data_IF_988579624220
#
_entry.id   IF_988579624220
#
_cell.length_a   1.000
_cell.length_b   1.000
_cell.length_c   1.000
_cell.angle_alpha   90.00
_cell.angle_beta   90.00
_cell.angle_gamma   90.00
#
_symmetry.space_group_name_H-M   'P 1'
#
loop_
_entity.id
_entity.type
_entity.pdbx_description
1 polymer ?
#
# COMPACT_ATOMS: atom_id res chain seq x y z
N UNK A 1 4.56 5.87 3.73
CA UNK A 1 4.53 4.71 4.79
C UNK A 1 5.54 3.42 4.51
N UNK A 2 6.51 3.80 3.27
CA UNK A 2 7.38 2.70 3.06
C UNK A 2 8.68 3.33 3.85
N UNK A 3 8.68 4.26 4.15
CA UNK A 3 9.51 4.72 4.52
C UNK A 3 9.61 5.15 6.27
N UNK A 4 8.64 4.63 6.77
CA UNK A 4 8.42 5.07 8.02
C UNK A 4 8.69 2.96 8.43
N UNK A 5 9.00 2.28 8.17
CA UNK A 5 9.92 1.10 8.35
C UNK A 5 10.94 0.73 8.02
N UNK A 6 11.43 1.59 7.01
CA UNK A 6 13.15 1.36 6.34
C UNK A 6 13.97 2.05 7.56
N UNK A 7 13.10 3.04 8.34
CA UNK A 7 14.41 4.18 9.06
C UNK A 7 14.24 3.68 10.03
N UNK A 8 14.14 2.51 10.55
CA UNK A 8 14.01 2.16 11.67
C UNK A 8 14.26 0.27 12.36
N UNK A 9 15.54 0.06 12.40
CA UNK A 9 15.94 -1.42 12.65
C UNK A 9 15.04 -2.26 13.42
N UNK A 10 14.45 -1.93 14.49
CA UNK A 10 12.95 -3.49 14.66
C UNK A 10 12.35 -3.48 13.62
N UNK A 11 12.50 -2.39 12.41
CA UNK A 11 10.88 -3.10 11.75
C UNK A 11 11.81 -3.98 10.50
N UNK A 12 12.81 -3.43 10.14
CA UNK A 12 13.54 -3.82 9.14
C UNK A 12 13.99 -5.68 9.32
N UNK A 13 14.19 -5.55 10.95
CA UNK A 13 14.75 -7.06 11.31
C UNK A 13 13.41 -8.30 11.76
N UNK A 14 12.02 -7.71 11.77
CA UNK A 14 10.43 -7.98 11.51
C UNK A 14 10.36 -8.12 10.24
N UNK A 15 10.57 -7.20 9.32
CA UNK A 15 10.34 -7.79 7.81
C UNK A 15 11.05 -8.83 7.32
N UNK A 16 12.64 -8.98 7.71
CA UNK A 16 13.62 -9.50 7.59
C UNK A 16 13.16 -11.44 8.11
N UNK A 17 12.95 -11.55 9.33
CA UNK A 17 12.38 -12.29 9.92
C UNK A 17 10.86 -12.86 9.19
N UNK A 18 10.25 -12.15 8.80
CA UNK A 18 8.79 -12.62 8.24
C UNK A 18 9.35 -13.25 6.17
N UNK A 19 10.12 -12.67 6.00
CA UNK A 19 10.59 -12.86 4.74
C UNK A 19 11.31 -14.05 4.80
N UNK A 20 12.33 -14.53 5.89
CA UNK A 20 12.74 -15.61 5.78
C UNK A 20 12.39 -16.59 6.31
N UNK A 21 10.87 -16.40 7.11
CA UNK A 21 9.89 -17.54 7.63
C UNK A 21 9.20 -17.79 6.51
N UNK A 22 8.81 -16.80 5.55
CA UNK A 22 7.87 -17.69 4.55
C UNK A 22 8.82 -18.39 3.13
N UNK A 23 9.97 -17.81 2.89
CA UNK A 23 11.33 -18.46 1.97
C UNK A 23 11.33 -20.01 2.87
N UNK A 24 11.98 -20.18 4.35
CA UNK A 24 11.85 -21.25 4.80
C UNK A 24 10.53 -22.06 4.01
N UNK A 25 9.44 -22.03 4.44
CA UNK A 25 8.22 -22.36 4.33
C UNK A 25 8.50 -23.12 2.70
N UNK A 26 8.16 -22.39 1.52
CA UNK A 26 8.29 -22.40 0.79
C UNK A 26 8.95 -23.22 -0.34
N UNK A 27 10.79 -23.13 0.10
CA UNK A 27 11.59 -23.57 -0.38
C UNK A 27 11.83 -25.17 -0.64
N UNK A 28 10.96 -25.73 0.39
CA UNK A 28 10.96 -27.41 0.45
C UNK A 28 9.24 -27.92 0.73
N UNK A 29 9.52 -28.58 -0.36
CA UNK A 29 7.45 -29.29 -0.28
C UNK A 29 7.59 -30.77 0.36
N UNK A 30 8.96 -31.05 1.22
CA UNK A 30 8.71 -31.45 2.61
C UNK A 30 8.01 -31.09 3.83
N UNK A 31 8.55 -29.55 4.20
CA UNK A 31 8.10 -28.59 4.51
C UNK A 31 6.68 -28.01 4.67
N UNK A 32 6.38 -27.88 3.23
CA UNK A 32 5.10 -27.22 2.98
C UNK A 32 4.16 -28.38 3.45
N UNK A 33 4.41 -29.76 3.67
CA UNK A 33 3.48 -31.11 3.32
C UNK A 33 3.22 -31.16 5.02
N UNK A 34 4.44 -30.72 5.95
CA UNK A 34 4.67 -30.60 7.39
C UNK A 34 3.37 -29.39 7.95
N UNK A 35 3.79 -28.13 7.10
CA UNK A 35 2.46 -26.96 7.14
C UNK A 35 1.15 -27.60 7.09
N UNK A 36 1.13 -28.14 6.10
CA UNK A 36 -0.10 -28.50 6.05
C UNK A 36 -1.65 -29.44 6.85
N UNK A 37 -0.47 -30.16 7.16
CA UNK A 37 -0.48 -31.43 7.98
C UNK A 37 -1.05 -30.71 9.67
N UNK A 38 -0.37 -29.47 10.14
CA UNK A 38 -0.52 -28.81 11.18
C UNK A 38 -2.09 -27.86 11.11
N UNK A 39 -1.91 -26.77 9.55
CA UNK A 39 -3.11 -25.75 9.16
C UNK A 39 -4.34 -27.11 9.17
N UNK A 40 -4.16 -28.24 8.75
CA UNK A 40 -5.18 -29.14 8.45
C UNK A 40 -5.83 -29.47 9.67
N UNK A 41 -4.89 -29.53 11.17
CA UNK A 41 -5.87 -29.75 12.67
C UNK A 41 -6.75 -28.53 12.70
N UNK A 42 -6.09 -27.34 12.55
CA UNK A 42 -6.66 -26.15 13.07
C UNK A 42 -8.03 -25.38 12.52
N UNK A 43 -8.16 -25.46 11.11
CA UNK A 43 -8.79 -25.27 10.43
C UNK A 43 -9.96 -25.53 9.87
N UNK A 44 -11.23 -24.83 10.20
CA UNK A 44 -12.41 -25.62 8.66
C UNK A 44 -12.47 -24.27 7.87
N UNK A 45 -12.55 -25.59 6.72
CA UNK A 45 -12.70 -24.82 5.37
C UNK A 45 -11.92 -23.77 4.69
N UNK A 46 -12.50 -22.81 4.17
CA UNK A 46 -11.43 -22.07 3.14
C UNK A 46 -9.85 -21.38 4.61
N UNK A 47 -9.87 -21.49 5.53
CA UNK A 47 -8.86 -21.33 6.56
C UNK A 47 -7.76 -22.19 6.07
N UNK A 48 -7.76 -23.94 5.72
CA UNK A 48 -7.28 -25.22 5.81
C UNK A 48 -6.09 -24.72 5.53
N UNK A 49 -5.70 -23.70 3.85
CA UNK A 49 -4.74 -23.81 3.24
C UNK A 49 -4.05 -22.63 3.47
N UNK A 50 -3.96 -21.73 4.13
CA UNK A 50 -3.16 -20.43 4.12
C UNK A 50 -1.70 -20.41 3.78
N UNK A 51 -1.19 -19.77 3.01
CA UNK A 51 0.55 -19.61 2.87
C UNK A 51 1.10 -18.70 3.63
N UNK A 52 2.25 -18.53 3.98
CA UNK A 52 3.07 -17.74 4.49
C UNK A 52 3.22 -16.46 3.39
N UNK A 53 2.93 -15.30 3.13
CA UNK A 53 3.35 -14.38 2.15
C UNK A 53 4.53 -13.47 2.13
N UNK A 54 5.04 -14.29 0.66
CA UNK A 54 6.15 -13.50 0.57
C UNK A 54 6.45 -11.87 0.62
N UNK A 55 7.14 -10.63 1.18
CA UNK A 55 6.86 -9.73 0.99
C UNK A 55 7.22 -8.75 -1.07
N UNK A 56 5.97 -8.45 -1.00
CA UNK A 56 5.99 -8.11 -2.15
C UNK A 56 7.32 -6.77 -2.04
N UNK A 57 8.15 -6.77 -3.38
CA UNK A 57 9.41 -5.73 -3.23
C UNK A 57 8.97 -4.13 -3.27
N UNK A 58 7.90 -4.03 -3.81
CA UNK A 58 7.15 -2.63 -4.16
C UNK A 58 5.72 -2.80 -3.34
N UNK A 59 5.06 -2.96 -2.37
CA UNK A 59 3.98 -2.67 -1.73
C UNK A 59 3.94 -2.75 -0.48
N UNK A 60 3.75 -1.42 0.45
CA UNK A 60 3.86 -1.29 1.53
C UNK A 60 2.36 -2.00 2.25
N UNK A 61 1.35 -2.42 1.44
CA UNK A 61 0.30 -3.70 1.82
C UNK A 61 0.62 -4.61 1.93
N UNK A 62 1.59 -5.08 1.08
CA UNK A 62 2.08 -6.02 1.24
C UNK A 62 2.98 -6.44 2.32
N UNK A 63 3.61 -5.78 2.97
CA UNK A 63 4.05 -6.08 4.03
C UNK A 63 2.95 -6.30 5.62
N UNK A 64 1.93 -5.43 5.40
CA UNK A 64 0.84 -5.70 6.20
C UNK A 64 0.06 -7.24 5.93
N UNK A 65 0.02 -7.41 4.68
CA UNK A 65 -0.78 -9.02 4.37
C UNK A 65 0.07 -9.93 4.63
N UNK A 66 1.40 -9.69 4.55
CA UNK A 66 2.49 -10.63 5.12
C UNK A 66 2.43 -10.93 6.67
N UNK A 67 2.50 -9.68 7.37
CA UNK A 67 2.42 -9.81 8.73
C UNK A 67 1.04 -10.61 9.19
N UNK A 68 0.09 -10.15 8.72
CA UNK A 68 -1.18 -10.88 8.59
C UNK A 68 -1.28 -12.57 8.44
N UNK A 69 -0.68 -12.81 7.75
CA UNK A 69 -0.57 -14.20 8.08
C UNK A 69 0.24 -14.96 8.86
N UNK A 70 1.30 -14.21 9.43
CA UNK A 70 1.66 -14.78 10.58
C UNK A 70 1.08 -14.46 11.97
N UNK A 71 0.44 -13.13 12.17
CA UNK A 71 0.54 -12.65 13.60
C UNK A 71 -1.34 -12.43 13.33
N UNK A 72 -2.55 -12.40 13.80
CA UNK A 72 -3.78 -12.24 13.57
C UNK A 72 -3.75 -10.60 14.12
N UNK A 73 -4.51 -9.84 13.44
CA UNK A 73 -4.89 -8.51 13.53
C UNK A 73 -5.60 -8.00 14.60
N UNK A 74 -6.02 -8.91 15.38
CA UNK A 74 -6.65 -8.65 16.98
C UNK A 74 -6.29 -9.62 17.99
N UNK A 75 -5.13 -10.20 18.21
CA UNK A 75 -4.09 -10.59 19.21
C UNK A 75 -4.57 -10.60 20.45
N UNK A 76 -4.84 -8.95 20.63
CA UNK A 76 -4.83 -8.96 21.65
C UNK A 76 -6.55 -8.11 22.42
N UNK A 77 -7.52 -8.76 21.74
CA UNK A 77 -8.98 -8.72 22.06
C UNK A 77 -9.62 -10.12 22.61
N UNK A 78 -9.19 -10.64 21.45
CA UNK A 78 -9.73 -12.18 21.64
C UNK A 78 -9.01 -13.49 22.21
N UNK A 79 -8.17 -12.98 23.66
CA UNK A 79 -7.86 -13.42 24.29
C UNK A 79 -7.93 -14.67 25.00
N UNK A 80 -8.90 -15.73 24.64
CA UNK A 80 -9.39 -16.73 24.96
C UNK A 80 -9.90 -18.04 23.97
N UNK A 81 -8.87 -17.79 23.31
CA UNK A 81 -8.75 -19.15 22.06
C UNK A 81 -6.97 -18.79 21.07
N UNK A 82 -5.98 -18.68 22.25
CA UNK A 82 -4.56 -18.48 21.83
C UNK A 82 -4.39 -19.75 20.57
N UNK A 83 -4.77 -21.07 21.08
CA UNK A 83 -4.45 -22.25 20.48
C UNK A 83 -4.89 -22.21 18.92
N UNK A 84 -5.90 -21.31 18.33
CA UNK A 84 -6.28 -21.42 16.57
C UNK A 84 -5.32 -20.17 16.00
N UNK A 85 -4.64 -19.19 16.82
CA UNK A 85 -4.07 -18.26 16.03
C UNK A 85 -2.73 -18.70 15.36
N UNK A 86 -2.50 -17.74 14.37
CA UNK A 86 -2.02 -17.71 13.33
C UNK A 86 0.12 -17.83 13.66
N UNK A 87 0.37 -17.24 15.21
CA UNK A 87 0.80 -17.36 15.70
C UNK A 87 1.30 -18.70 16.51
N UNK A 88 0.67 -19.46 16.86
CA UNK A 88 1.32 -20.70 17.11
C UNK A 88 0.85 -21.30 16.39
N UNK A 89 0.37 -21.48 15.29
CA UNK A 89 0.38 -22.63 14.32
C UNK A 89 1.61 -22.25 13.68
N UNK A 90 2.55 -21.36 13.85
CA UNK A 90 3.69 -21.32 13.30
C UNK A 90 5.08 -21.93 14.01
N UNK A 91 4.82 -21.51 15.54
CA UNK A 91 5.74 -22.09 16.17
C UNK A 91 5.59 -23.84 16.42
N UNK A 92 4.10 -24.35 16.83
CA UNK A 92 3.78 -25.49 16.26
C UNK A 92 5.00 -26.15 14.89
N UNK A 93 4.49 -25.90 13.82
CA UNK A 93 5.22 -26.15 12.93
C UNK A 93 6.89 -26.14 13.35
N UNK A 94 7.65 -24.95 13.44
CA UNK A 94 8.56 -24.98 13.79
C UNK A 94 9.58 -26.18 14.53
N UNK A 95 8.28 -26.44 15.52
CA UNK A 95 8.87 -27.45 16.32
C UNK A 95 8.69 -28.55 15.80
N UNK A 96 7.19 -28.76 15.16
CA UNK A 96 7.36 -30.15 14.27
C UNK A 96 8.82 -30.05 13.45
N UNK A 97 9.18 -29.29 12.51
CA UNK A 97 10.19 -29.63 11.75
C UNK A 97 11.40 -29.77 12.80
N UNK A 98 11.87 -29.51 14.30
CA UNK A 98 12.88 -29.40 14.83
C UNK A 98 12.91 -30.96 14.96
N UNK A 99 11.46 -31.73 15.26
CA UNK A 99 11.49 -32.72 15.97
C UNK A 99 10.92 -34.00 14.83
N UNK A 100 10.80 -33.52 13.19
CA UNK A 100 10.87 -33.99 12.52
C UNK A 100 12.20 -34.91 12.05
N UNK A 101 12.37 -35.63 10.58
CA UNK A 101 13.04 -36.22 10.01
C UNK A 101 13.50 -35.30 9.16
N UNK A 102 14.30 -34.23 9.59
CA UNK A 102 15.07 -32.86 8.32
C UNK A 102 16.32 -33.25 9.21
N UNK A 103 17.56 -32.33 7.69
CA UNK A 103 18.34 -32.18 8.21
C UNK A 103 18.92 -31.18 9.23
N UNK A 104 20.29 -31.69 9.52
CA UNK A 104 20.78 -30.73 10.89
C UNK A 104 20.53 -29.26 10.30
N UNK A 105 20.77 -28.63 9.33
CA UNK A 105 20.62 -27.58 8.82
C UNK A 105 19.37 -26.47 9.10
N UNK A 106 18.21 -27.42 8.72
CA UNK A 106 16.87 -27.25 8.81
C UNK A 106 16.37 -27.04 9.79
N UNK A 107 16.81 -28.33 11.07
CA UNK A 107 16.85 -28.23 12.23
C UNK A 107 17.05 -26.83 12.86
N UNK A 108 18.31 -26.72 12.75
CA UNK A 108 19.49 -25.16 13.39
C UNK A 108 17.99 -23.65 12.85
N UNK A 109 18.08 -23.87 11.57
CA UNK A 109 17.42 -22.63 11.13
C UNK A 109 15.78 -22.75 11.71
N UNK A 110 15.06 -23.86 11.75
CA UNK A 110 13.93 -23.54 12.35
C UNK A 110 13.96 -23.02 13.79
N UNK A 111 15.00 -23.93 14.61
CA UNK A 111 15.25 -23.69 16.55
C UNK A 111 15.81 -21.71 16.15
N UNK A 112 16.38 -21.43 14.79
CA UNK A 112 16.88 -20.14 15.14
C UNK A 112 15.75 -19.20 14.69
N UNK A 113 15.23 -19.58 13.97
CA UNK A 113 13.28 -18.76 13.84
C UNK A 113 12.70 -18.44 14.89
N UNK A 114 12.44 -19.76 15.47
CA UNK A 114 11.67 -19.97 17.16
C UNK A 114 12.50 -19.34 17.92
N UNK A 115 13.69 -18.76 18.45
CA UNK A 115 14.32 -17.90 18.92
C UNK A 115 14.36 -16.40 18.41
N UNK A 116 14.16 -16.26 17.61
CA UNK A 116 13.62 -15.02 17.03
C UNK A 116 12.23 -14.17 17.41
N UNK A 117 11.70 -15.00 17.05
CA UNK A 117 10.61 -14.73 16.89
C UNK A 117 9.36 -14.86 18.50
N UNK A 118 10.34 -15.56 19.47
CA UNK A 118 10.40 -15.36 20.81
C UNK A 118 10.78 -13.89 21.50
N UNK A 119 11.41 -13.28 20.72
CA UNK A 119 12.09 -11.77 21.32
C UNK A 119 10.59 -10.74 21.43
N UNK A 120 10.60 -10.72 22.63
CA UNK A 120 9.50 -9.81 23.17
C UNK A 120 9.42 -8.30 22.41
N UNK A 121 10.32 -7.66 21.89
CA UNK A 121 11.04 -6.39 20.90
C UNK A 121 10.22 -6.78 19.35
N UNK A 122 10.22 -8.02 18.86
CA UNK A 122 9.45 -8.89 17.68
C UNK A 122 8.22 -8.31 17.83
N UNK A 123 7.70 -9.14 19.05
CA UNK A 123 6.29 -9.51 19.32
C UNK A 123 5.36 -7.75 19.59
N UNK A 124 6.04 -7.34 20.33
CA UNK A 124 5.39 -5.55 20.35
C UNK A 124 5.56 -4.74 19.36
N UNK A 125 6.36 -4.78 18.90
CA UNK A 125 6.98 -4.09 17.13
C UNK A 125 5.74 -4.65 16.05
N UNK A 126 5.82 -6.14 15.99
CA UNK A 126 4.06 -7.01 15.19
C UNK A 126 2.98 -6.19 15.58
N UNK A 127 2.61 -6.16 17.00
CA UNK A 127 1.33 -5.63 17.02
C UNK A 127 1.22 -4.41 16.98
N UNK A 128 1.64 -3.74 17.38
CA UNK A 128 2.29 -1.67 16.72
C UNK A 128 1.89 -1.38 15.64
N UNK A 129 2.99 -2.34 14.35
CA UNK A 129 2.40 -2.36 12.96
C UNK A 129 1.34 -2.81 12.79
N UNK A 130 0.22 -3.77 12.86
CA UNK A 130 -0.67 -4.73 12.24
C UNK A 130 -1.41 -3.60 13.07
N UNK A 131 -1.62 -3.52 14.39
CA UNK A 131 -2.66 -1.92 14.71
C UNK A 131 -3.03 -0.66 13.24
N UNK A 132 -1.91 -0.10 12.80
CA UNK A 132 -1.63 0.78 11.95
C UNK A 132 -2.36 0.08 10.65
N UNK A 133 -1.62 -1.01 10.61
CA UNK A 133 -1.93 -1.91 8.95
C UNK A 133 -3.19 -1.83 8.95
N UNK A 134 -4.19 -2.16 10.26
CA UNK A 134 -5.66 -2.50 10.35
C UNK A 134 -6.54 -0.79 9.61
N UNK A 135 -5.57 -0.04 9.94
CA UNK A 135 -6.49 2.03 9.84
C UNK A 135 -5.80 2.09 8.42
N UNK A 136 -4.73 2.04 7.84
CA UNK A 136 -4.31 2.55 6.83
C UNK A 136 -5.23 1.53 5.33
N UNK A 137 -4.87 0.00 5.58
CA UNK A 137 -5.59 -0.88 4.80
C UNK A 137 -6.46 -0.12 4.09
N UNK A 138 -7.50 0.08 4.55
CA UNK A 138 -8.82 0.14 4.15
C UNK A 138 -8.52 1.43 2.89
N UNK A 139 -7.86 2.38 3.41
CA UNK A 139 -7.47 3.74 2.74
C UNK A 139 -7.01 3.61 1.21
N UNK A 140 -5.90 2.56 2.14
CA UNK A 140 -5.05 2.41 0.86
C UNK A 140 -5.99 1.74 -0.28
N UNK A 141 -6.86 0.71 0.15
CA UNK A 141 -7.57 0.05 -0.94
C UNK A 141 -8.31 0.79 -1.80
N UNK A 142 -8.95 1.46 -0.95
CA UNK A 142 -9.88 2.92 -1.49
C UNK A 142 -9.38 3.55 -2.42
N UNK A 143 -8.42 3.90 -2.43
CA UNK A 143 -7.41 4.98 -3.29
C UNK A 143 -6.89 4.78 -4.34
N UNK A 144 -6.72 2.96 -4.24
CA UNK A 144 -6.51 2.18 -5.69
C UNK A 144 -7.73 1.99 -6.47
N UNK A 145 -8.95 2.18 -5.88
CA UNK A 145 -10.33 2.12 -7.19
C UNK A 145 -10.40 2.76 -7.98
N UNK A 146 -10.88 2.03 -9.32
CA UNK A 146 -11.05 2.74 -10.40
C UNK A 146 -12.07 3.96 -10.42
N UNK A 147 -13.01 4.20 -9.58
CA UNK A 147 -14.10 4.84 -9.38
C UNK A 147 -14.10 5.45 -8.44
N UNK A 148 -12.35 6.79 -7.89
CA UNK A 148 -13.03 6.91 -6.71
C UNK A 148 -13.71 7.87 -6.72
N UNK A 149 -14.59 8.49 -5.18
CA UNK A 149 -15.48 8.93 -5.13
C UNK A 149 -13.94 10.51 -3.85
N UNK A 150 -13.86 11.70 -4.49
CA UNK A 150 -12.94 12.52 -3.75
C UNK A 150 -12.96 12.69 -2.38
N UNK A 151 -14.72 13.18 -2.33
CA UNK A 151 -15.02 13.91 -0.89
C UNK A 151 -14.74 12.22 -0.03
N UNK A 152 -15.22 11.34 -0.26
CA UNK A 152 -15.38 10.05 0.18
C UNK A 152 -13.75 9.51 0.77
N UNK A 153 -12.78 10.15 -0.17
CA UNK A 153 -11.84 9.56 -0.19
C UNK A 153 -11.32 10.35 0.99
N UNK A 154 -11.02 11.83 0.89
CA UNK A 154 -10.83 13.22 1.57
C UNK A 154 -11.03 12.39 3.16
N UNK A 155 -12.88 12.13 3.07
CA UNK A 155 -12.79 12.30 4.48
C UNK A 155 -12.30 10.60 5.32
N UNK A 156 -12.38 9.39 4.66
CA UNK A 156 -11.51 8.46 4.86
C UNK A 156 -10.14 8.72 5.12
N UNK A 157 -9.16 9.72 4.65
CA UNK A 157 -7.90 10.25 5.12
C UNK A 157 -8.23 10.97 6.43
N UNK A 158 -8.86 12.23 6.13
CA UNK A 158 -9.00 12.86 7.82
C UNK A 158 -9.33 12.16 9.14
N UNK A 159 -10.00 11.25 8.60
CA UNK A 159 -10.34 10.31 9.95
C UNK A 159 -9.39 9.23 10.04
N UNK A 160 -8.66 8.60 9.11
CA UNK A 160 -7.18 7.93 9.12
C UNK A 160 -5.94 8.83 10.03
N UNK A 161 -5.70 9.89 9.61
CA UNK A 161 -5.23 11.05 10.35
C UNK A 161 -5.50 11.66 11.96
N UNK A 162 -7.08 11.81 12.18
CA UNK A 162 -7.42 11.72 13.50
C UNK A 162 -6.92 10.42 14.27
N UNK A 163 -7.79 8.99 13.80
CA UNK A 163 -7.29 7.95 14.30
C UNK A 163 -5.84 7.47 15.02
N UNK A 164 -4.26 8.17 14.14
CA UNK A 164 -3.16 7.90 14.15
C UNK A 164 -2.54 8.84 14.83
N UNK A 165 -3.08 10.14 15.09
CA UNK A 165 -2.67 11.13 16.15
C UNK A 165 -3.31 10.59 17.46
N UNK A 166 -4.39 10.21 17.51
CA UNK A 166 -4.77 9.74 19.05
C UNK A 166 -4.34 8.20 19.59
N UNK A 167 -3.51 7.39 18.60
CA UNK A 167 -2.79 6.52 18.61
C UNK A 167 -1.30 6.94 19.11
N UNK A 168 -1.05 8.29 19.10
CA UNK A 168 0.85 8.85 19.77
C UNK A 168 0.24 9.29 21.22
N UNK A 169 -0.45 8.59 21.96
CA UNK A 169 -0.75 8.54 23.26
C UNK A 169 0.22 7.64 24.02
N UNK A 170 0.77 8.11 25.32
CA UNK A 170 0.94 7.27 26.17
C UNK A 170 0.66 6.14 26.90
N UNK A 171 -0.96 5.87 26.80
CA UNK A 171 -1.80 5.23 27.30
C UNK A 171 -1.74 3.92 26.72
N UNK A 172 -1.56 4.45 25.29
CA UNK A 172 -2.21 3.20 24.26
C UNK A 172 -1.40 2.56 24.01
N UNK A 173 0.74 2.99 24.00
CA UNK A 173 1.44 2.48 24.22
C UNK A 173 1.74 1.07 25.59
N UNK A 174 1.29 1.97 26.49
CA UNK A 174 1.71 1.27 27.93
C UNK A 174 0.30 0.13 27.88
N UNK A 175 -1.05 0.60 27.72
CA UNK A 175 -2.07 -0.88 27.35
C UNK A 175 -1.43 -1.43 25.65
N UNK A 176 -0.88 -1.21 25.23
CA UNK A 176 -0.21 -2.47 23.87
C UNK A 176 0.64 -3.06 24.75
N UNK A 177 1.79 -2.30 24.95
CA UNK A 177 2.29 -3.51 26.42
C UNK A 177 2.17 -4.48 27.54
N UNK A 178 1.15 -4.05 28.21
CA UNK A 178 0.94 -4.70 28.69
C UNK A 178 -0.16 -6.36 28.13
N UNK A 179 -0.83 -5.35 26.92
CA UNK A 179 -1.60 -6.93 26.11
C UNK A 179 -0.82 -7.71 25.96
N UNK A 180 0.09 -7.48 24.59
CA UNK A 180 1.63 -8.07 24.19
C UNK A 180 2.37 -8.99 25.63
N UNK A 181 2.53 -8.32 26.75
CA UNK A 181 2.88 -8.98 27.99
C UNK A 181 1.89 -10.29 28.20
N UNK A 182 0.54 -9.83 28.51
CA UNK A 182 -0.05 -11.23 29.01
C UNK A 182 -0.10 -12.00 27.58
N UNK A 183 -0.15 -12.01 26.01
CA UNK A 183 -0.07 -12.73 25.74
C UNK A 183 0.96 -13.39 25.13
N UNK A 184 2.40 -12.55 25.38
CA UNK A 184 3.48 -13.82 25.65
C UNK A 184 3.08 -14.79 27.20
N UNK A 185 2.28 -14.15 27.99
CA UNK A 185 2.15 -15.52 29.06
C UNK A 185 1.32 -16.61 28.99
N UNK A 186 0.54 -16.25 27.78
CA UNK A 186 -0.66 -17.03 27.77
C UNK A 186 -0.17 -18.18 26.66
N UNK A 187 1.13 -17.73 26.26
CA UNK A 187 1.72 -18.84 25.08
C UNK A 187 2.70 -19.41 25.70
N UNK A 188 3.55 -19.17 26.60
CA UNK A 188 4.34 -19.83 27.60
C UNK A 188 3.80 -21.00 28.42
N UNK A 189 2.21 -20.44 28.81
CA UNK A 189 1.73 -21.47 29.38
C UNK A 189 0.97 -22.35 28.63
N UNK A 190 1.00 -22.64 27.47
CA UNK A 190 0.22 -23.23 26.11
C UNK A 190 1.12 -23.95 25.53
N UNK A 191 2.65 -23.94 26.03
CA UNK A 191 3.57 -24.44 25.60
C UNK A 191 4.72 -24.96 26.34
N UNK A 192 3.75 -25.23 27.85
CA UNK A 192 4.32 -25.29 29.24
C UNK A 192 5.44 -27.02 29.31
N UNK A 193 5.21 -27.87 28.62
CA UNK A 193 5.40 -29.36 28.08
C UNK A 193 6.93 -29.28 26.85
N UNK A 194 6.74 -28.09 26.01
CA UNK A 194 7.76 -27.80 24.97
C UNK A 194 9.06 -26.97 25.35
N UNK A 195 10.47 -27.45 25.86
CA UNK A 195 11.80 -27.00 25.85
C UNK A 195 11.87 -26.22 25.26
N UNK A 196 11.40 -26.14 23.89
CA UNK A 196 11.95 -24.93 22.56
C UNK A 196 11.68 -23.70 22.39
N UNK A 197 10.33 -23.56 23.38
CA UNK A 197 9.67 -22.43 23.24
C UNK A 197 9.35 -21.51 24.48
N UNK A 198 10.33 -20.71 24.31
CA UNK A 198 10.58 -19.71 25.72
C UNK A 198 10.30 -18.50 25.07
N UNK A 199 9.22 -17.96 25.34
CA UNK A 199 9.01 -16.75 24.69
C UNK A 199 9.23 -15.20 26.08
N UNK A 200 9.97 -14.10 25.37
CA UNK A 200 10.52 -13.53 26.33
C UNK A 200 9.19 -12.55 26.86
N UNK A 201 8.98 -12.46 28.10
CA UNK A 201 7.78 -11.91 28.93
C UNK A 201 7.61 -10.42 28.81
N UNK A 202 9.22 -9.67 28.36
CA UNK A 202 9.73 -8.55 29.09
C UNK A 202 10.90 -8.31 27.95
N UNK A 203 11.68 -6.84 28.14
CA UNK A 203 12.73 -6.72 27.68
C UNK A 203 13.62 -7.21 28.19
N UNK A 204 14.57 -7.64 27.67
CA UNK A 204 16.04 -8.31 28.23
C UNK A 204 16.80 -6.68 29.18
N UNK A 205 17.39 -7.25 30.17
CA UNK A 205 17.60 -6.19 30.88
C UNK A 205 19.52 -6.16 30.52
N UNK A 206 19.48 -5.01 29.73
CA UNK A 206 20.60 -5.18 29.03
C UNK A 206 22.19 -4.08 30.07
N UNK A 207 22.94 -4.92 30.70
CA UNK A 207 24.10 -4.69 31.39
C UNK A 207 24.36 -3.39 31.18
N UNK A 208 24.64 -2.54 31.82
CA UNK A 208 25.32 -0.98 31.60
C UNK A 208 26.41 -0.90 31.78
N UNK A 209 27.45 -0.46 30.55
CA UNK A 209 28.84 -0.50 31.06
C UNK A 209 29.48 0.44 31.99
N UNK A 210 29.84 0.11 33.36
CA UNK A 210 30.12 1.25 34.27
C UNK A 210 31.84 1.20 33.77
N UNK A 211 32.29 2.47 33.44
CA UNK A 211 33.58 3.15 33.31
C UNK A 211 34.05 2.53 34.72
N UNK A 212 35.36 1.89 34.66
CA UNK A 212 36.28 1.80 36.15
C UNK A 212 36.20 3.13 36.49
N UNK A 213 36.31 3.10 37.36
CA UNK A 213 36.66 4.72 38.65
C UNK A 213 37.85 4.27 39.83
N UNK A 214 39.06 5.55 39.64
CA UNK A 214 39.68 5.67 40.86
C UNK A 214 38.97 6.10 42.15
N UNK A 215 39.96 5.19 43.48
CA UNK A 215 39.09 5.71 44.57
C UNK A 215 39.09 7.44 44.72
N UNK A 216 37.89 8.19 45.11
CA UNK A 216 37.82 9.38 45.38
C UNK A 216 37.84 9.97 44.71
N UNK A 217 37.17 9.91 42.83
CA UNK A 217 36.84 10.26 42.10
C UNK A 217 34.73 10.35 42.26
N UNK A 218 34.34 11.28 42.10
CA UNK A 218 33.10 11.48 41.75
C UNK A 218 32.63 11.22 40.86
N UNK A 219 31.73 10.69 39.87
CA UNK A 219 31.72 10.80 38.56
C UNK A 219 30.81 11.49 38.39
N UNK A 220 30.95 12.69 37.70
CA UNK A 220 29.78 13.55 36.81
C UNK A 220 30.10 12.96 35.57
N UNK A 221 28.27 12.32 34.90
CA UNK A 221 27.65 11.83 33.50
C UNK A 221 27.46 10.55 33.95
N UNK A 222 26.27 10.13 34.69
CA UNK A 222 25.69 9.31 34.34
C UNK A 222 25.27 9.16 32.88
N UNK A 223 25.65 8.13 32.42
CA UNK A 223 25.28 7.68 30.84
C UNK A 223 23.67 7.81 30.68
N UNK A 224 23.34 8.31 30.18
CA UNK A 224 21.60 8.47 30.31
C UNK A 224 21.00 7.36 30.00
N UNK A 225 20.21 6.59 31.10
CA UNK A 225 19.82 5.37 31.06
C UNK A 225 18.21 5.51 30.42
N UNK A 226 18.45 5.28 29.35
CA UNK A 226 17.57 4.60 28.32
C UNK A 226 17.49 3.40 28.69
N UNK A 227 16.12 3.23 29.47
CA UNK A 227 15.28 1.63 29.03
C UNK A 227 15.32 1.01 28.40
N UNK A 228 14.68 0.14 27.81
CA UNK A 228 15.05 -0.77 26.40
C UNK A 228 13.35 -0.29 26.43
N UNK A 229 12.37 0.16 27.48
CA UNK A 229 10.90 0.62 27.50
C UNK A 229 10.93 1.73 26.30
N UNK A 230 11.80 2.78 26.79
CA UNK A 230 11.94 3.61 26.67
C UNK A 230 12.22 3.92 25.39
N UNK A 231 13.38 3.28 24.78
CA UNK A 231 14.07 3.40 23.64
C UNK A 231 12.72 3.31 22.91
N UNK A 232 12.15 1.52 22.88
CA UNK A 232 10.70 1.33 22.24
C UNK A 232 10.15 2.59 22.29
N UNK A 233 9.21 2.79 23.12
CA UNK A 233 8.24 4.07 23.33
C UNK A 233 8.81 5.23 21.77
N UNK A 234 10.22 5.91 22.04
CA UNK A 234 10.96 7.00 21.19
C UNK A 234 10.34 6.45 19.48
N UNK A 235 10.69 5.23 19.74
CA UNK A 235 11.21 4.23 17.90
C UNK A 235 9.54 4.28 17.48
N UNK A 236 8.41 3.72 18.38
CA UNK A 236 6.86 3.91 18.40
C UNK A 236 6.86 5.13 17.90
N UNK A 237 6.89 6.48 18.70
CA UNK A 237 6.25 7.43 18.09
C UNK A 237 7.21 8.21 16.91
N UNK A 238 8.91 7.99 16.34
CA UNK A 238 9.21 8.40 15.50
C UNK A 238 8.53 7.55 13.98
N UNK A 239 7.88 5.97 14.04
CA UNK A 239 6.98 5.51 13.39
C UNK A 239 5.49 6.57 13.03
N UNK A 240 4.71 6.26 14.31
CA UNK A 240 3.92 7.27 14.25
C UNK A 240 3.86 8.97 13.20
N UNK A 241 4.59 9.42 13.62
CA UNK A 241 5.18 10.50 13.47
C UNK A 241 5.61 10.75 12.00
N UNK A 242 5.83 9.93 11.61
CA UNK A 242 6.61 9.75 10.15
C UNK A 242 5.32 9.32 9.40
N UNK A 243 4.92 8.61 9.98
CA UNK A 243 3.34 8.19 8.89
C UNK A 243 2.59 9.42 8.78
N UNK A 244 1.99 10.10 9.88
CA UNK A 244 1.74 11.27 9.90
C UNK A 244 2.17 12.44 9.25
N UNK A 245 3.37 12.88 9.00
CA UNK A 245 4.14 13.64 8.26
C UNK A 245 3.84 13.22 6.76
N UNK A 246 4.29 11.78 6.52
CA UNK A 246 3.97 11.61 5.33
C UNK A 246 2.48 12.15 4.64
N UNK A 247 1.31 11.88 5.35
CA UNK A 247 -0.26 11.51 5.04
C UNK A 247 -0.31 13.58 4.89
N UNK A 248 0.11 14.42 5.94
CA UNK A 248 0.19 15.63 5.95
C UNK A 248 0.86 16.37 4.82
N UNK A 249 1.86 16.09 4.59
CA UNK A 249 3.09 16.56 3.65
C UNK A 249 1.84 16.35 1.92
N UNK A 250 1.53 15.11 1.92
CA UNK A 250 0.74 14.41 0.73
C UNK A 250 -0.36 14.89 0.36
N UNK A 251 -1.27 14.88 1.38
CA UNK A 251 -2.81 15.06 0.88
C UNK A 251 -3.01 16.39 1.86
N UNK A 252 -2.56 17.40 2.76
CA UNK A 252 -3.14 18.18 3.27
C UNK A 252 -2.87 19.33 2.32
N UNK A 253 -2.23 20.04 1.04
CA UNK A 253 -1.67 20.82 0.37
C UNK A 253 -2.95 20.66 -0.53
N UNK A 254 -3.63 19.52 -1.02
CA UNK A 254 -4.40 19.25 -1.94
C UNK A 254 -6.10 19.21 -1.64
N UNK A 255 -6.17 19.22 -0.37
CA UNK A 255 -7.51 19.93 0.05
C UNK A 255 -8.72 20.52 -1.06
N UNK A 256 -7.86 22.08 -1.11
CA UNK A 256 -9.12 23.06 -1.76
C UNK A 256 -9.04 21.99 -3.23
N UNK A 257 -8.41 21.58 -3.88
CA UNK A 257 -8.37 21.06 -5.10
C UNK A 257 -8.93 19.77 -5.12
N UNK A 258 -8.74 18.94 -3.76
CA UNK A 258 -9.94 17.83 -3.99
C UNK A 258 -11.79 17.96 -3.93
N UNK A 259 -11.87 19.53 -3.19
CA UNK A 259 -12.79 20.27 -2.94
C UNK A 259 -13.47 20.32 -4.77
N UNK A 260 -12.52 21.02 -5.12
CA UNK A 260 -13.21 21.52 -6.49
C UNK A 260 -13.68 20.31 -7.66
N UNK A 261 -12.66 19.40 -7.19
CA UNK A 261 -12.84 18.02 -8.16
C UNK A 261 -14.02 17.09 -7.99
N UNK A 262 -14.25 17.60 -6.80
CA UNK A 262 -15.67 16.90 -6.26
C UNK A 262 -17.13 17.73 -7.06
N UNK A 263 -17.08 18.83 -7.41
CA UNK A 263 -17.94 19.72 -8.25
C UNK A 263 -18.05 19.02 -9.75
N UNK A 264 -17.27 18.17 -10.50
CA UNK A 264 -16.90 18.10 -11.29
C UNK A 264 -17.33 16.71 -11.57
N UNK A 265 -17.84 15.71 -9.99
CA UNK A 265 -18.56 14.41 -10.88
C UNK A 265 -19.45 14.80 -11.13
N UNK A 266 -20.15 13.69 -11.96
CA UNK A 266 -22.00 13.70 -12.38
C UNK A 266 -22.73 13.24 -11.20
N UNK A 267 -22.03 12.51 -10.13
CA UNK A 267 -22.66 12.47 -8.92
C UNK A 267 -23.20 13.50 -8.33
N UNK A 268 -22.64 14.62 -8.27
CA UNK A 268 -22.99 16.05 -7.38
C UNK A 268 -23.78 16.91 -8.28
N UNK A 269 -24.28 16.49 -9.90
CA UNK A 269 -24.81 17.36 -10.67
C UNK A 269 -26.36 17.68 -9.70
N UNK A 270 -26.74 16.29 -9.10
CA UNK A 270 -28.50 16.84 -8.49
C UNK A 270 -27.94 17.68 -7.50
N UNK A 271 -27.19 17.60 -6.81
CA UNK A 271 -26.89 19.31 -6.08
C UNK A 271 -27.03 20.28 -6.34
N UNK A 272 -25.98 20.39 -7.32
CA UNK A 272 -25.60 21.64 -8.21
C UNK A 272 -26.75 22.22 -8.98
N UNK A 273 -28.06 21.59 -9.65
CA UNK A 273 -29.53 21.97 -9.66
C UNK A 273 -29.92 22.66 -8.39
N UNK A 274 -29.82 22.56 -7.61
CA UNK A 274 -30.55 22.98 -5.87
C UNK A 274 -29.85 24.39 -6.11
N UNK A 275 -28.67 24.88 -6.28
CA UNK A 275 -27.80 25.60 -6.15
C UNK A 275 -28.42 26.78 -6.82
N UNK A 276 -28.14 28.43 -6.07
CA UNK A 276 -28.61 29.44 -6.57
C UNK A 276 -27.04 30.00 -6.73
N UNK A 277 -25.90 29.93 -6.34
CA UNK A 277 -24.31 30.47 -6.95
C UNK A 277 -23.68 29.47 -6.06
N UNK A 278 -22.37 29.52 -6.96
CA UNK A 278 -21.59 28.27 -6.17
C UNK A 278 -20.97 29.22 -5.30
N UNK A 279 -20.36 28.81 -4.03
CA UNK A 279 -19.81 29.30 -2.63
C UNK A 279 -18.43 30.00 -3.62
N UNK A 280 -18.06 31.00 -2.72
CA UNK A 280 -17.37 31.65 -3.33
C UNK A 280 -15.55 31.36 -3.24
N UNK A 281 -15.59 30.35 -1.87
CA UNK A 281 -14.31 29.50 -2.30
C UNK A 281 -14.00 28.65 -3.13
N UNK A 282 -15.05 28.01 -4.01
CA UNK A 282 -15.11 26.90 -4.96
C UNK A 282 -14.75 27.30 -6.22
N UNK A 283 -13.48 26.22 -7.16
CA UNK A 283 -13.25 26.34 -8.09
C UNK A 283 -12.16 27.02 -8.18
N UNK A 284 -11.38 27.73 -7.49
CA UNK A 284 -10.74 28.73 -7.56
C UNK A 284 -9.40 27.89 -7.52
N UNK A 285 -8.73 26.98 -7.36
CA UNK A 285 -7.93 26.26 -6.98
C UNK A 285 -7.81 25.54 -8.55
N UNK A 286 -8.37 24.97 -8.82
CA UNK A 286 -8.78 24.38 -10.23
C UNK A 286 -8.51 25.06 -11.70
N UNK A 287 -9.14 26.09 -11.62
CA UNK A 287 -9.37 27.31 -12.82
C UNK A 287 -7.87 28.04 -12.70
N UNK A 288 -7.45 28.14 -11.36
CA UNK A 288 -6.15 28.78 -11.38
C UNK A 288 -4.80 28.16 -12.24
N UNK A 289 -5.15 27.04 -11.41
CA UNK A 289 -4.15 25.70 -12.65
C UNK A 289 -4.25 25.12 -13.91
N UNK A 290 -5.53 25.19 -14.56
CA UNK A 290 -6.11 25.44 -15.83
C UNK A 290 -5.66 26.29 -16.14
N UNK A 291 -5.49 27.78 -15.70
CA UNK A 291 -5.70 29.14 -16.22
C UNK A 291 -7.11 29.05 -16.73
N UNK A 292 -7.94 29.34 -16.45
CA UNK A 292 -9.11 29.19 -16.49
C UNK A 292 -9.85 30.30 -15.91
N UNK A 293 -10.97 31.15 -16.49
CA UNK A 293 -11.86 32.36 -15.84
C UNK A 293 -12.88 31.13 -14.94
N UNK A 294 -12.76 31.89 -13.64
CA UNK A 294 -13.76 30.98 -12.82
C UNK A 294 -15.26 31.19 -12.88
N UNK A 295 -15.48 32.64 -13.43
CA UNK A 295 -16.84 32.75 -13.52
C UNK A 295 -17.58 31.93 -14.97
N UNK A 296 -16.54 31.94 -15.88
CA UNK A 296 -17.24 31.38 -17.00
C UNK A 296 -17.04 29.94 -16.60
N UNK A 297 -16.22 29.10 -16.13
CA UNK A 297 -16.60 27.77 -15.74
C UNK A 297 -17.99 27.44 -15.20
N UNK A 298 -17.98 28.51 -14.10
CA UNK A 298 -18.90 27.82 -13.09
C UNK A 298 -20.49 28.33 -13.77
N UNK A 299 -20.57 29.18 -14.47
CA UNK A 299 -21.98 29.29 -15.73
C UNK A 299 -22.35 27.97 -16.12
N UNK A 300 -20.67 27.77 -17.13
CA UNK A 300 -20.53 26.44 -18.10
C UNK A 300 -21.33 24.69 -17.35
N UNK A 301 -20.55 24.91 -16.35
CA UNK A 301 -20.78 23.41 -15.58
C UNK A 301 -22.23 23.54 -14.47
N UNK A 302 -22.62 24.93 -14.54
CA UNK A 302 -23.98 24.79 -13.93
C UNK A 302 -24.96 24.51 -14.84
N UNK A 303 -24.94 25.18 -16.48
CA UNK A 303 -25.82 24.53 -17.70
C UNK A 303 -25.59 22.94 -17.91
N UNK A 304 -24.72 22.99 -17.73
CA UNK A 304 -23.85 21.46 -18.50
C UNK A 304 -24.63 20.66 -17.00
N UNK A 305 -24.71 20.83 -16.11
CA UNK A 305 -25.03 20.04 -14.46
C UNK A 305 -26.81 19.73 -15.17
N UNK A 306 -27.04 20.99 -15.29
CA UNK A 306 -28.94 20.93 -15.51
C UNK A 306 -29.15 20.31 -17.00
N UNK A 307 -28.78 20.02 -17.95
CA UNK A 307 -28.94 19.53 -18.85
C UNK A 307 -28.38 18.47 -19.17
N UNK A 308 -27.37 18.13 -18.13
CA UNK A 308 -26.70 16.58 -18.09
C UNK A 308 -27.21 15.12 -18.31
N UNK A 309 -28.72 14.90 -17.61
CA UNK A 309 -29.88 14.16 -17.61
C UNK A 309 -30.32 14.21 -19.26
N UNK A 310 -30.26 15.21 -19.65
CA UNK A 310 -31.00 15.08 -20.97
C UNK A 310 -29.74 14.98 -22.14
N UNK A 311 -28.88 15.24 -22.10
CA UNK A 311 -27.72 14.64 -22.68
C UNK A 311 -27.11 12.89 -22.44
N UNK A 312 -27.78 12.79 -21.58
CA UNK A 312 -27.73 11.00 -22.01
C UNK A 312 -27.98 9.99 -22.70
N UNK A 313 -27.63 9.25 -23.40
CA UNK A 313 -28.69 8.47 -24.22
C UNK A 313 -29.42 8.06 -23.80
N UNK A 314 -30.33 7.69 -23.65
CA UNK A 314 -32.12 6.73 -23.31
C UNK A 314 -31.71 5.29 -23.21
N UNK A 315 -30.47 4.96 -22.44
CA UNK A 315 -30.44 3.42 -21.97
C UNK A 315 -31.39 2.99 -21.15
N UNK A 316 -32.28 2.53 -21.67
CA UNK A 316 -33.30 2.17 -21.36
C UNK A 316 -33.65 2.04 -19.76
N UNK A 317 -34.65 2.55 -19.51
CA UNK A 317 -35.32 2.74 -17.59
C UNK A 317 -35.41 0.78 -17.53
N UNK A 318 -34.46 0.18 -17.29
CA UNK A 318 -35.49 -1.51 -17.43
C UNK A 318 -34.29 -2.34 -16.34
N UNK A 319 -32.95 -1.67 -16.23
CA UNK A 319 -32.21 -2.26 -15.76
C UNK A 319 -32.36 -2.35 -13.99
N UNK A 320 -33.01 -1.47 -13.54
CA UNK A 320 -32.28 -0.60 -12.43
C UNK A 320 -33.05 -1.51 -10.81
N UNK A 321 -33.03 -2.70 -11.07
CA UNK A 321 -32.74 -3.70 -10.53
C UNK A 321 -31.96 -5.13 -10.57
N UNK A 322 -30.86 -4.72 -9.95
CA UNK A 322 -29.75 -5.68 -9.40
C UNK A 322 -28.64 -5.67 -9.54
N UNK A 323 -28.42 -4.32 -8.78
CA UNK A 323 -26.83 -3.93 -7.69
C UNK A 323 -27.12 -4.28 -6.26
N UNK A 324 -27.72 -5.24 -5.45
CA UNK A 324 -27.54 -6.11 -4.76
C UNK A 324 -26.75 -7.20 -5.21
N UNK A 325 -25.31 -7.52 -4.70
CA UNK A 325 -24.51 -8.90 -5.16
C UNK A 325 -24.38 -9.30 -6.06
N UNK A 326 -23.24 -8.30 -6.93
CA UNK A 326 -22.17 -8.92 -7.81
C UNK A 326 -21.04 -8.59 -7.21
N UNK A 327 -20.55 -9.31 -6.20
CA UNK A 327 -19.08 -8.98 -5.19
C UNK A 327 -17.99 -8.71 -7.15
N UNK A 328 -17.50 -6.96 -7.24
CA UNK A 328 -17.05 -7.56 -7.93
C UNK A 328 -15.68 -8.72 -7.97
N UNK A 329 -15.22 -9.01 -8.75
CA UNK A 329 -14.33 -10.31 -8.57
C UNK A 329 -12.99 -9.21 -8.53
N UNK A 330 -12.43 -9.16 -7.41
CA UNK A 330 -11.49 -8.58 -7.19
C UNK A 330 -10.32 -9.57 -8.20
N UNK A 331 -9.77 -8.90 -9.28
CA UNK A 331 -8.82 -9.57 -10.31
C UNK A 331 -7.32 -9.45 -8.92
N UNK A 332 -7.54 -10.86 -8.19
CA UNK A 332 -6.09 -11.07 -8.09
C UNK A 332 -5.51 -11.29 -9.16
N UNK A 333 -4.14 -10.53 -9.34
CA UNK A 333 -3.05 -10.85 -9.72
C UNK A 333 -2.23 -11.61 -8.49
N UNK A 334 -2.51 -12.27 -7.99
CA UNK A 334 -1.38 -13.54 -7.47
C UNK A 334 -1.01 -13.80 -9.13
N UNK A 335 0.84 -13.92 -9.15
CA UNK A 335 1.14 -14.33 -10.15
C UNK A 335 2.84 -13.79 -10.45
N UNK A 336 3.73 -14.06 -9.73
CA UNK A 336 4.94 -14.34 -10.25
C UNK A 336 5.33 -14.45 -11.19
N UNK A 337 4.35 -14.90 -12.44
CA UNK A 337 4.47 -15.12 -13.78
C UNK A 337 4.85 -13.87 -15.15
N UNK A 338 5.56 -14.17 -15.42
CA UNK A 338 5.46 -13.28 -16.74
C UNK A 338 4.68 -13.52 -17.75
N UNK A 339 3.79 -12.23 -17.88
CA UNK A 339 3.11 -11.98 -18.44
C UNK A 339 2.72 -10.92 -19.18
N UNK A 340 2.77 -10.84 -20.96
CA UNK A 340 2.82 -9.91 -21.93
C UNK A 340 2.08 -9.30 -21.13
N UNK A 341 2.68 -7.47 -20.99
CA UNK A 341 1.89 -6.76 -21.16
C UNK A 341 0.94 -6.61 -22.18
N UNK A 342 -0.46 -6.88 -22.32
CA UNK A 342 -1.11 -6.30 -23.12
C UNK A 342 -1.38 -5.02 -23.45
N UNK A 343 -1.67 -4.29 -24.73
CA UNK A 343 -1.20 -2.67 -25.23
C UNK A 343 -2.56 -2.17 -24.06
N UNK A 344 -2.76 -1.25 -24.30
CA UNK A 344 -3.73 0.16 -23.55
C UNK A 344 -5.12 -0.36 -23.56
N UNK A 345 -5.74 -1.14 -22.96
CA UNK A 345 -6.84 -1.30 -22.45
C UNK A 345 -7.39 0.12 -22.45
N UNK A 346 -7.83 0.97 -23.26
CA UNK A 346 -8.81 1.73 -23.38
C UNK A 346 -10.02 1.67 -22.22
N UNK A 347 -9.71 2.66 -21.55
CA UNK A 347 -11.21 1.92 -20.49
C UNK A 347 -12.73 2.66 -21.20
N UNK A 348 -12.73 1.47 -21.86
CA UNK A 348 -14.10 1.45 -22.30
C UNK A 348 -15.37 1.49 -21.41
N UNK A 349 -15.61 2.67 -21.00
CA UNK A 349 -16.64 2.69 -20.11
C UNK A 349 -18.39 2.21 -20.87
N UNK A 350 -18.69 1.20 -20.72
CA UNK A 350 -19.69 0.09 -21.69
C UNK A 350 -20.92 0.77 -20.66
N UNK A 351 -20.58 0.95 -19.71
CA UNK A 351 -22.02 0.50 -18.29
C UNK A 351 -22.28 1.77 -17.46
N UNK A 352 -21.11 3.08 -17.79
CA UNK A 352 -21.59 3.74 -16.49
C UNK A 352 -21.63 5.30 -16.83
N UNK A 353 -22.73 6.11 -16.28
CA UNK A 353 -23.11 7.21 -16.65
C UNK A 353 -22.80 8.67 -15.65
N UNK A 354 -22.11 7.94 -15.06
CA UNK A 354 -22.05 8.54 -13.67
C UNK A 354 -20.10 8.75 -12.66
N UNK A 355 -19.48 8.86 -14.15
CA UNK A 355 -18.13 8.98 -13.88
C UNK A 355 -17.15 10.55 -14.43
N UNK A 356 -16.29 10.61 -14.49
CA UNK A 356 -16.04 12.34 -14.94
C UNK A 356 -15.50 11.38 -16.12
N UNK A 357 -15.10 10.35 -16.97
CA UNK A 357 -14.82 9.91 -18.31
C UNK A 357 -16.18 10.04 -19.15
N UNK A 358 -17.20 10.17 -18.89
CA UNK A 358 -18.45 10.10 -19.45
C UNK A 358 -18.90 11.15 -19.53
N UNK A 359 -18.34 12.16 -18.63
CA UNK A 359 -18.55 13.44 -18.67
C UNK A 359 -17.71 14.74 -19.76
N UNK A 360 -16.93 13.74 -20.25
CA UNK A 360 -15.83 13.73 -20.75
C UNK A 360 -15.98 13.65 -21.94
N UNK A 361 -16.43 12.60 -22.26
CA UNK A 361 -17.07 12.25 -23.81
C UNK A 361 -18.21 12.77 -24.34
N UNK A 362 -19.24 13.24 -23.34
CA UNK A 362 -20.14 13.97 -23.90
C UNK A 362 -19.81 15.86 -23.98
N UNK A 363 -19.18 15.95 -22.95
CA UNK A 363 -18.07 17.47 -22.95
C UNK A 363 -17.16 17.36 -24.30
N UNK A 364 -16.76 16.10 -25.17
CA UNK A 364 -15.78 16.32 -26.38
C UNK A 364 -16.85 16.33 -27.40
N UNK A 365 -18.03 15.65 -27.42
CA UNK A 365 -19.20 15.51 -28.68
C UNK A 365 -19.49 17.26 -28.93
N UNK A 366 -19.78 17.61 -27.39
CA UNK A 366 -20.75 19.08 -27.61
C UNK A 366 -19.65 20.09 -27.94
N UNK A 367 -18.50 19.77 -27.52
CA UNK A 367 -17.25 21.13 -28.29
C UNK A 367 -16.88 20.59 -29.89
N UNK A 368 -16.96 19.42 -29.63
CA UNK A 368 -16.63 19.54 -31.29
C UNK A 368 -17.43 19.49 -32.53
N UNK A 369 -18.94 19.64 -31.92
CA UNK A 369 -19.96 19.33 -33.17
C UNK A 369 -20.86 21.15 -32.75
N UNK A 370 -20.42 21.57 -31.78
CA UNK A 370 -21.03 23.28 -31.54
C UNK A 370 -20.47 23.85 -30.46
N UNK A 371 -19.14 23.72 -29.62
CA UNK A 371 -18.34 24.83 -29.70
C UNK A 371 -19.34 25.37 -28.45
N UNK A 372 -19.71 24.12 -28.31
CA UNK A 372 -20.38 24.58 -26.48
C UNK A 372 -19.31 24.01 -25.12
N UNK A 373 -19.31 24.75 -24.32
CA UNK A 373 -18.57 24.10 -23.16
C UNK A 373 -16.86 23.53 -23.14
N UNK A 374 -16.59 24.64 -24.20
CA UNK A 374 -15.21 24.17 -24.10
C UNK A 374 -13.71 24.69 -22.93
N UNK A 375 -14.24 25.76 -22.51
CA UNK A 375 -13.62 25.66 -21.03
C UNK A 375 -13.50 24.81 -20.36
N UNK A 376 -14.79 24.38 -19.75
CA UNK A 376 -15.45 22.98 -19.30
C UNK A 376 -14.93 21.76 -19.90
N UNK A 377 -14.75 21.36 -21.02
CA UNK A 377 -13.76 20.28 -21.55
C UNK A 377 -12.29 20.65 -21.76
N UNK A 378 -11.73 21.68 -21.48
CA UNK A 378 -10.07 22.11 -21.37
C UNK A 378 -10.19 21.61 -19.75
N UNK A 379 -11.18 22.26 -18.96
CA UNK A 379 -10.74 21.56 -17.63
C UNK A 379 -10.82 19.98 -17.04
N UNK A 380 -11.92 19.54 -17.92
CA UNK A 380 -12.21 18.17 -17.82
C UNK A 380 -11.36 17.10 -17.97
N UNK A 381 -10.44 17.77 -19.55
CA UNK A 381 -8.86 17.22 -19.87
C UNK A 381 -7.73 17.51 -19.02
N UNK A 382 -7.43 18.43 -18.69
CA UNK A 382 -6.77 18.81 -17.61
C UNK A 382 -6.75 17.59 -15.91
N UNK A 383 -7.93 18.23 -15.70
CA UNK A 383 -8.46 17.20 -14.49
C UNK A 383 -7.99 15.66 -14.58
N UNK A 384 -8.22 15.05 -15.48
CA UNK A 384 -8.28 13.77 -15.94
C UNK A 384 -6.54 13.01 -16.62
N UNK A 385 -5.89 14.21 -16.56
CA UNK A 385 -4.58 14.38 -16.71
C UNK A 385 -3.74 14.47 -15.58
N UNK A 386 -4.84 14.83 -14.09
CA UNK A 386 -3.94 14.81 -12.74
C UNK A 386 -3.55 13.69 -12.20
N UNK A 387 -2.36 13.18 -11.94
CA UNK A 387 -1.95 12.02 -11.43
C UNK A 387 -2.04 11.98 -9.84
N UNK A 388 -3.98 11.55 -10.16
CA UNK A 388 -4.54 11.87 -8.72
C UNK A 388 -4.44 10.65 -8.04
N UNK A 389 -3.54 9.17 -8.37
CA UNK A 389 -3.21 8.17 -7.27
C UNK A 389 -2.25 7.92 -7.77
N UNK A 390 -1.44 6.81 -6.75
CA UNK A 390 -0.33 6.11 -6.91
C UNK A 390 0.28 5.10 -7.75
N UNK A 391 -1.02 4.50 -8.54
CA UNK A 391 -1.42 3.94 -9.48
C UNK A 391 -0.47 3.70 -10.93
N UNK A 392 -0.34 5.08 -11.05
CA UNK A 392 0.36 5.36 -12.81
C UNK A 392 1.67 5.23 -11.87
N UNK A 393 2.57 5.53 -10.91
CA UNK A 393 3.74 5.60 -10.79
C UNK A 393 3.99 4.07 -10.36
N UNK A 394 3.14 2.86 -9.89
CA UNK A 394 3.16 1.60 -9.61
C UNK A 394 3.70 1.43 -11.08
N UNK A 395 2.63 1.37 -12.01
CA UNK A 395 3.09 0.57 -13.51
C UNK A 395 4.28 1.30 -13.91
N UNK A 396 4.85 2.46 -14.00
CA UNK A 396 6.09 2.99 -14.54
C UNK A 396 7.58 2.06 -13.39
N UNK A 397 7.17 1.63 -12.13
CA UNK A 397 7.95 1.36 -11.23
C UNK A 397 7.87 -0.08 -12.11
N UNK A 398 7.01 -1.07 -12.24
CA UNK A 398 6.91 -2.60 -12.75
C UNK A 398 7.37 -2.59 -13.98
N UNK A 399 7.53 -1.53 -14.75
CA UNK A 399 7.98 -1.48 -16.53
C UNK A 399 9.62 -1.32 -16.46
N UNK A 400 9.68 -0.24 -15.35
CA UNK A 400 11.38 -0.11 -15.06
C UNK A 400 12.04 -1.44 -14.33
N UNK A 401 11.35 -2.48 -13.96
CA UNK A 401 12.08 -4.02 -13.03
C UNK A 401 11.83 -4.63 -14.45
N UNK A 402 11.52 -4.29 -15.31
CA UNK A 402 11.31 -5.17 -16.87
C UNK A 402 12.46 -4.80 -17.29
N UNK A 403 13.18 -3.28 -17.15
CA UNK A 403 14.04 -2.39 -18.14
C UNK A 403 15.46 -3.01 -17.19
N UNK A 404 15.22 -3.05 -16.25
CA UNK A 404 16.58 -3.00 -14.94
C UNK A 404 16.30 -4.40 -14.76
N UNK A 405 17.06 -5.37 -15.98
CA UNK A 405 16.97 -6.76 -14.89
C UNK A 405 18.80 -6.67 -14.51
N UNK A 406 19.40 -7.73 -13.67
CA UNK A 406 20.28 -8.29 -12.98
C UNK A 406 21.57 -7.60 -13.69
N UNK A 407 21.41 -7.99 -15.07
CA UNK A 407 22.45 -7.95 -15.91
C UNK A 407 22.66 -5.99 -16.66
N UNK A 408 21.42 -5.75 -16.61
CA UNK A 408 21.28 -4.24 -16.66
C UNK A 408 21.26 -3.36 -15.72
N UNK A 409 21.34 -3.62 -14.38
CA UNK A 409 21.59 -2.48 -13.16
C UNK A 409 22.43 -1.39 -13.35
N UNK A 410 23.41 -1.90 -14.09
CA UNK A 410 24.98 -0.27 -14.25
C UNK A 410 23.94 0.44 -15.48
N UNK A 411 22.80 0.36 -15.84
CA UNK A 411 22.24 1.64 -17.04
C UNK A 411 22.57 2.15 -16.75
N UNK A 412 23.05 4.25 -17.38
CA UNK A 412 23.20 5.45 -17.41
C UNK A 412 21.38 5.41 -17.76
N UNK A 413 21.71 7.42 -16.53
CA UNK A 413 20.26 8.03 -16.99
C UNK A 413 19.58 8.06 -18.64
N UNK A 414 20.73 7.90 -19.28
CA UNK A 414 20.47 8.49 -20.95
C UNK A 414 20.28 7.62 -21.55
N UNK A 415 20.68 6.37 -21.22
CA UNK A 415 20.08 5.42 -21.94
C UNK A 415 18.54 4.66 -20.93
N UNK A 416 18.67 4.79 -20.02
CA UNK A 416 17.40 4.03 -19.13
C UNK A 416 16.11 4.84 -19.63
N UNK A 417 16.32 6.43 -19.75
CA UNK A 417 15.09 7.34 -20.29
C UNK A 417 14.74 7.22 -21.32
N UNK A 418 15.03 7.48 -22.42
CA UNK A 418 14.58 6.70 -23.92
C UNK A 418 14.08 5.13 -23.97
N UNK A 419 14.83 4.36 -23.43
CA UNK A 419 13.89 2.67 -23.01
C UNK A 419 12.84 2.68 -22.18
N UNK A 420 12.44 3.62 -21.08
CA UNK A 420 11.56 3.57 -20.15
C UNK A 420 10.48 4.40 -21.70
N UNK A 421 10.70 5.55 -22.02
CA UNK A 421 9.72 6.20 -22.83
C UNK A 421 9.21 5.07 -23.86
N UNK A 422 10.44 4.39 -24.55
CA UNK A 422 9.85 3.39 -26.11
C UNK A 422 8.74 2.22 -25.02
N UNK A 423 8.96 2.12 -23.53
CA UNK A 423 8.56 0.86 -23.01
C UNK A 423 6.65 1.39 -22.52
N UNK A 424 6.81 2.50 -22.69
CA UNK A 424 5.47 3.53 -22.30
C UNK A 424 4.75 3.82 -23.00
N UNK A 425 5.68 4.25 -24.17
CA UNK A 425 4.72 5.00 -25.60
C UNK A 425 4.89 3.74 -26.72
N UNK A 426 4.38 2.09 -26.51
CA UNK A 426 4.42 1.27 -27.34
C UNK A 426 3.77 1.66 -28.44
N UNK A 427 2.23 2.08 -28.33
CA UNK A 427 1.23 2.39 -29.48
C UNK A 427 1.72 3.46 -30.44
N UNK A 428 2.59 4.69 -30.22
CA UNK A 428 3.20 5.25 -31.13
C UNK A 428 4.37 4.64 -32.39
N UNK A 429 3.72 4.17 -33.84
CA UNK A 429 4.39 3.89 -34.62
C UNK A 429 5.65 4.80 -35.13
N UNK A 430 7.15 4.05 -35.06
CA UNK A 430 7.86 4.70 -35.41
C UNK A 430 8.13 4.80 -36.67
N UNK A 431 8.41 5.59 -37.73
CA UNK A 431 8.47 5.02 -38.71
C UNK A 431 9.99 4.62 -38.87
N UNK A 432 10.05 3.60 -39.56
CA UNK A 432 11.45 2.06 -39.71
C UNK A 432 12.65 3.52 -40.66
N UNK A 433 11.33 3.98 -41.78
CA UNK A 433 12.98 4.39 -42.95
C UNK A 433 12.91 5.53 -42.49
N UNK A 434 12.14 6.40 -41.66
CA UNK A 434 13.10 7.68 -41.25
C UNK A 434 14.32 7.16 -39.73
N UNK A 435 13.78 6.37 -39.26
CA UNK A 435 14.93 6.14 -38.34
C UNK A 435 16.09 5.33 -38.85
N UNK A 436 15.81 4.67 -39.70
CA UNK A 436 16.91 4.10 -40.69
C UNK A 436 18.12 5.36 -41.08
N UNK A 437 17.43 6.08 -41.83
CA UNK A 437 17.89 7.29 -42.55
C UNK A 437 19.08 7.82 -41.22
N UNK A 438 18.30 8.40 -40.15
CA UNK A 438 18.78 8.94 -38.94
C UNK A 438 19.91 8.08 -38.69
N UNK A 439 19.85 6.88 -38.53
CA UNK A 439 21.14 5.95 -38.09
C UNK A 439 22.28 6.05 -39.27
N UNK A 440 21.90 5.92 -40.22
CA UNK A 440 22.84 6.18 -41.24
C UNK A 440 23.30 7.52 -41.69
N UNK A 441 23.06 8.41 -40.89
CA UNK A 441 23.37 9.62 -41.37
C UNK A 441 24.25 9.78 -40.05
N UNK A 442 24.21 8.97 -39.31
CA UNK A 442 24.97 8.95 -37.83
C UNK A 442 26.38 8.83 -38.03
N UNK A 443 27.12 7.94 -38.86
CA UNK A 443 28.38 7.95 -38.87
C UNK A 443 28.43 7.40 -40.62
N UNK A 444 29.87 7.68 -41.48
CA UNK A 444 29.89 7.87 -42.97
C UNK A 444 30.02 6.43 -42.93
N UNK A 445 30.05 5.09 -42.25
CA UNK A 445 30.20 3.19 -42.34
C UNK A 445 28.88 3.18 -42.37
N UNK A 446 28.09 3.94 -41.97
CA UNK A 446 26.78 3.35 -41.59
C UNK A 446 25.55 3.61 -42.47
N UNK A 447 26.07 4.95 -43.06
CA UNK A 447 25.20 5.66 -44.06
C UNK A 447 25.78 4.57 -45.49
N UNK A 448 26.88 3.93 -46.10
CA UNK A 448 27.24 2.90 -46.99
C UNK A 448 26.42 1.75 -46.67
N UNK A 449 26.05 1.41 -45.55
CA UNK A 449 25.52 -0.20 -44.74
C UNK A 449 24.00 -0.06 -45.22
N UNK A 450 23.49 1.00 -44.77
CA UNK A 450 21.61 1.04 -44.61
C UNK A 450 21.23 1.70 -45.66
N UNK A 451 21.97 2.95 -46.46
CA UNK A 451 21.39 3.26 -47.38
C UNK A 451 22.16 2.89 -49.15
#
# INVERSE_FOLDING_TARGET
>A
MSESTNNLQLAEDLFGLIEQSAVFLTDSHKRMTTWMNVTGEKHSAHGKLYRLQKIGATRWWSKGKALSSIMDVQIVEDSNKVENSKFVTLLEFLVAVCKGNFNVQTKYMAKSLITNWSKFEIILISNLLLDIYAITSPVSVYLQTKSINYLQAWNMIETLQKKIEKKRNENYINSLYTKCKSFAEKINLFFDEEDLIDIQEDFPIKRIPKKKTLSGEKCSDEVRIITPYTKFKSNAYSIIDTILNSIKSRFVPNEMLLKDLNWLDPKTFAFINELEQFPKDSLNTICKLADLDKEIIAIELKQFACQYSNFIPDVSKNDFRDIKSKSSKIIYIDEDEDIEVKPTEQIKCDKCTKCLHCALILLQELSCQSNLFCNLFTLYKFVLLLPSTQTTCERVFSKLKIIKTKLRSSLHQEHLNPLMLMSIEKDILIDSDELIDTIANSSSELKKLLI
#
